data_IF_355633071237
#
_entry.id   IF_355633071237
#
_cell.length_a   1.000
_cell.length_b   1.000
_cell.length_c   1.000
_cell.angle_alpha   90.00
_cell.angle_beta   90.00
_cell.angle_gamma   90.00
#
_symmetry.space_group_name_H-M   'P 1'
#
loop_
_entity.id
_entity.type
_entity.pdbx_description
1 polymer ?
#
# COMPACT_ATOMS: atom_id res chain seq x y z
N UNK A 1 -5.53 25.20 -17.44
CA UNK A 1 -4.68 24.40 -18.55
C UNK A 1 -5.99 23.45 -18.89
N UNK A 2 -5.67 22.78 -19.79
CA UNK A 2 -6.24 21.59 -20.42
C UNK A 2 -5.76 20.40 -19.63
N UNK A 3 -7.30 20.04 -19.63
CA UNK A 3 -6.99 18.28 -18.40
C UNK A 3 -6.47 17.53 -19.31
N UNK A 4 -6.24 17.22 -20.65
CA UNK A 4 -5.54 16.66 -21.47
C UNK A 4 -3.85 17.16 -21.52
N UNK A 5 -3.70 17.99 -21.54
CA UNK A 5 -2.84 18.58 -21.43
C UNK A 5 -1.75 17.89 -19.89
N UNK A 6 -2.73 17.89 -18.88
CA UNK A 6 -1.91 18.22 -17.11
C UNK A 6 -1.87 16.44 -17.11
N UNK A 7 -2.92 15.57 -17.81
CA UNK A 7 -2.96 14.30 -17.96
C UNK A 7 -1.48 14.36 -18.11
N UNK A 8 -1.00 14.48 -19.72
CA UNK A 8 0.28 14.09 -20.65
C UNK A 8 1.07 14.95 -19.76
N UNK A 9 1.04 15.67 -18.83
CA UNK A 9 2.57 16.05 -18.45
C UNK A 9 2.79 15.93 -17.38
N UNK A 10 2.14 15.01 -16.11
CA UNK A 10 1.74 14.42 -14.77
C UNK A 10 2.44 12.51 -15.18
N UNK A 11 1.81 12.00 -16.78
CA UNK A 11 2.43 10.69 -16.76
C UNK A 11 3.68 10.96 -17.48
N UNK A 12 4.61 12.25 -18.41
CA UNK A 12 5.31 12.25 -18.59
C UNK A 12 6.66 12.06 -17.61
N UNK A 13 5.87 12.57 -16.11
CA UNK A 13 6.75 12.65 -15.37
C UNK A 13 6.82 11.36 -14.11
N UNK A 14 5.82 10.56 -14.70
CA UNK A 14 5.78 9.37 -13.80
C UNK A 14 7.08 8.11 -13.78
N UNK A 15 7.46 7.82 -12.95
CA UNK A 15 8.43 6.71 -13.02
C UNK A 15 8.16 5.78 -13.64
N UNK A 16 9.08 5.38 -14.41
CA UNK A 16 8.75 3.86 -15.51
C UNK A 16 7.76 3.02 -14.79
N UNK A 17 8.23 2.23 -13.06
CA UNK A 17 7.60 1.53 -12.40
C UNK A 17 6.23 2.09 -12.46
N UNK A 18 5.74 2.85 -12.01
CA UNK A 18 4.54 3.20 -11.54
C UNK A 18 3.61 3.55 -12.75
N UNK A 19 4.24 3.75 -14.16
CA UNK A 19 3.89 3.87 -15.50
C UNK A 19 3.29 1.75 -15.62
N UNK A 20 4.11 1.29 -15.97
CA UNK A 20 3.98 -0.32 -15.55
C UNK A 20 3.01 -0.47 -14.71
N UNK A 21 3.17 -0.34 -13.61
CA UNK A 21 2.12 -0.86 -12.70
C UNK A 21 0.27 -0.47 -13.18
N UNK A 22 0.20 1.30 -13.17
CA UNK A 22 -1.30 1.40 -13.63
C UNK A 22 -0.99 0.48 -15.09
N UNK A 23 -0.41 0.29 -16.05
CA UNK A 23 -0.87 -0.28 -16.99
C UNK A 23 -1.13 -1.85 -16.92
N UNK A 24 -0.32 -2.59 -15.91
CA UNK A 24 -0.53 -3.73 -15.49
C UNK A 24 -2.08 -3.87 -14.70
N UNK A 25 -2.13 -2.78 -13.65
CA UNK A 25 -3.31 -3.20 -13.06
C UNK A 25 -4.49 -2.72 -14.27
N UNK A 26 -4.52 -2.18 -15.18
CA UNK A 26 -5.62 -2.03 -16.15
C UNK A 26 -5.44 -3.29 -17.19
N UNK A 27 -4.56 -3.95 -17.35
CA UNK A 27 -4.44 -5.16 -18.63
C UNK A 27 -5.14 -5.88 -17.50
N UNK A 28 -5.13 -6.38 -16.53
CA UNK A 28 -5.48 -7.37 -15.69
C UNK A 28 -6.97 -6.79 -15.22
N UNK A 29 -7.70 -5.42 -14.99
CA UNK A 29 -8.83 -5.46 -14.63
C UNK A 29 -9.74 -5.93 -16.00
N UNK A 30 -9.23 -5.60 -17.37
CA UNK A 30 -9.73 -5.53 -18.78
C UNK A 30 -10.14 -7.58 -18.80
N UNK A 31 -9.21 -8.22 -18.36
CA UNK A 31 -9.23 -9.57 -18.31
C UNK A 31 -9.97 -10.44 -17.59
N UNK A 32 -10.19 -9.49 -16.34
CA UNK A 32 -11.43 -9.92 -15.25
C UNK A 32 -12.93 -9.84 -15.06
N UNK A 33 -12.90 -8.46 -16.66
CA UNK A 33 -14.49 -8.04 -16.83
C UNK A 33 -14.91 -9.29 -16.94
N UNK A 34 -16.38 -9.69 -16.63
CA UNK A 34 -17.30 -10.16 -16.66
C UNK A 34 -18.28 -9.42 -17.36
N UNK A 35 -18.80 -10.09 -18.11
CA UNK A 35 -19.84 -9.71 -19.19
C UNK A 35 -21.59 -9.08 -18.55
N UNK A 36 -21.29 -8.69 -17.68
CA UNK A 36 -22.85 -7.85 -16.36
C UNK A 36 -22.09 -6.61 -16.71
N UNK A 37 -23.43 -6.09 -16.87
CA UNK A 37 -23.70 -4.37 -16.80
C UNK A 37 -23.16 -3.33 -15.54
N UNK A 38 -23.00 -4.57 -14.15
CA UNK A 38 -22.21 -3.66 -13.07
C UNK A 38 -21.05 -4.07 -12.89
N UNK A 39 -20.23 -4.69 -14.06
CA UNK A 39 -18.43 -5.19 -14.37
C UNK A 39 -17.95 -3.78 -14.85
N UNK A 40 -18.90 -3.15 -15.57
CA UNK A 40 -18.23 -2.18 -16.60
C UNK A 40 -18.59 -0.76 -15.39
N UNK A 41 -19.19 -0.23 -14.68
CA UNK A 41 -19.15 0.58 -14.00
C UNK A 41 -17.92 0.65 -12.72
N UNK A 42 -17.95 -0.56 -11.93
CA UNK A 42 -16.82 -0.65 -10.96
C UNK A 42 -15.21 -0.70 -11.79
N UNK A 43 -15.45 -1.18 -13.36
CA UNK A 43 -14.03 -0.69 -13.99
C UNK A 43 -13.87 1.24 -14.40
N UNK A 44 -14.62 1.09 -14.68
CA UNK A 44 -14.47 3.40 -14.50
C UNK A 44 -14.73 3.22 -13.53
N UNK A 45 -14.99 3.06 -12.49
CA UNK A 45 -14.70 3.50 -11.10
C UNK A 45 -13.28 4.00 -10.88
N UNK A 46 -12.94 2.57 -11.05
CA UNK A 46 -11.52 2.42 -10.63
C UNK A 46 -10.70 2.92 -11.39
N UNK A 47 -10.65 2.85 -12.45
CA UNK A 47 -9.73 4.05 -14.35
C UNK A 47 -10.15 5.39 -13.03
N UNK A 48 -10.87 5.56 -12.78
CA UNK A 48 -11.35 7.53 -12.18
C UNK A 48 -10.34 7.17 -11.04
N UNK A 49 -10.58 6.48 -10.29
CA UNK A 49 -9.27 6.42 -9.12
C UNK A 49 -8.13 6.45 -9.16
N UNK A 50 -7.50 5.68 -10.03
CA UNK A 50 -5.81 6.05 -10.94
C UNK A 50 -6.07 7.37 -11.20
N UNK A 51 -6.66 7.46 -12.18
CA UNK A 51 -6.71 9.34 -12.90
C UNK A 51 -6.36 10.32 -11.97
N UNK A 52 -7.10 10.43 -10.74
CA UNK A 52 -7.16 11.11 -9.48
C UNK A 52 -5.81 10.97 -8.87
N UNK A 53 -5.50 10.19 -8.48
CA UNK A 53 -3.57 9.39 -7.81
C UNK A 53 -2.95 9.83 -8.76
N UNK A 54 -3.06 10.19 -10.16
CA UNK A 54 -1.97 10.38 -10.88
C UNK A 54 -1.82 11.69 -11.34
N UNK A 55 -3.05 12.57 -11.03
CA UNK A 55 -3.54 14.05 -11.30
C UNK A 55 -3.45 15.12 -9.86
N UNK A 56 -3.69 14.47 -9.08
CA UNK A 56 -3.73 14.80 -7.78
C UNK A 56 -2.95 13.95 -6.42
N UNK A 57 -1.53 13.36 -6.61
CA UNK A 57 -0.73 12.60 -5.74
C UNK A 57 -0.86 13.30 -4.41
N UNK A 58 -1.74 12.49 -3.97
CA UNK A 58 -1.44 12.72 -2.33
C UNK A 58 -0.17 13.08 -1.90
N UNK A 59 -0.37 14.69 -1.05
CA UNK A 59 1.28 14.81 -0.92
C UNK A 59 1.37 13.79 0.53
N UNK A 60 2.86 13.63 0.44
CA UNK A 60 3.34 12.96 1.61
C UNK A 60 3.84 13.82 2.29
N UNK A 61 2.79 14.73 3.12
CA UNK A 61 2.77 15.48 4.23
C UNK A 61 3.70 14.20 5.48
N UNK A 62 4.61 14.92 6.13
CA UNK A 62 5.29 14.40 6.57
C UNK A 62 4.62 14.18 8.04
N UNK A 63 3.57 14.78 8.30
CA UNK A 63 2.52 14.56 9.44
C UNK A 63 1.27 13.99 8.91
N UNK A 64 0.92 12.72 8.33
CA UNK A 64 0.22 12.18 8.45
C UNK A 64 -1.57 11.93 9.24
N UNK A 65 -0.88 12.15 10.21
CA UNK A 65 -1.76 12.30 11.35
C UNK A 65 -1.79 13.69 12.16
N UNK A 66 -1.03 14.57 11.70
CA UNK A 66 -1.48 16.02 12.72
C UNK A 66 -2.12 16.98 12.09
N UNK A 67 -3.09 16.84 10.92
CA UNK A 67 -3.64 16.96 10.21
C UNK A 67 -5.20 16.48 10.49
N UNK A 68 -5.08 15.51 10.51
CA UNK A 68 -6.03 14.27 10.00
C UNK A 68 -6.93 13.71 11.38
N UNK A 69 -7.99 14.22 11.67
CA UNK A 69 -8.46 13.97 12.97
C UNK A 69 -9.16 12.45 12.42
N UNK A 70 -8.17 11.14 12.50
CA UNK A 70 -8.54 10.08 12.19
C UNK A 70 -8.83 9.67 13.65
N UNK A 71 -9.99 8.56 14.06
CA UNK A 71 -10.60 8.24 15.50
C UNK A 71 -9.89 6.58 15.50
N UNK A 72 -9.14 6.04 14.63
CA UNK A 72 -8.53 4.42 14.51
C UNK A 72 -7.82 4.51 13.47
N UNK A 73 -7.13 3.54 13.43
CA UNK A 73 -6.08 3.04 12.35
C UNK A 73 -6.45 1.43 12.19
N UNK A 74 -6.51 0.64 11.17
CA UNK A 74 -6.62 -0.66 10.76
C UNK A 74 -5.23 -1.07 9.95
N UNK A 75 -4.96 -1.71 10.61
CA UNK A 75 -3.26 -2.41 9.77
C UNK A 75 -3.83 -4.07 8.93
N UNK A 76 -3.82 -3.77 7.89
CA UNK A 76 -3.98 -4.67 7.16
C UNK A 76 -2.73 -5.27 6.57
N UNK A 77 -2.73 -7.11 6.07
CA UNK A 77 -1.38 -7.79 5.64
C UNK A 77 -2.05 -8.28 4.33
N UNK A 78 -1.19 -8.25 3.21
CA UNK A 78 -1.36 -8.61 1.92
C UNK A 78 -2.51 -7.70 1.32
N UNK A 79 -3.37 -8.18 0.61
CA UNK A 79 -4.51 -8.24 -0.08
C UNK A 79 -5.63 -7.03 0.44
N UNK A 80 -5.76 -5.93 -0.24
CA UNK A 80 -6.34 -4.79 0.39
C UNK A 80 -8.06 -5.01 0.49
N UNK A 81 -8.88 -5.50 1.41
CA UNK A 81 -9.78 -5.84 1.51
C UNK A 81 -10.85 -5.06 2.32
N UNK A 82 -10.16 -4.00 3.02
CA UNK A 82 -10.72 -2.74 3.93
C UNK A 82 -11.16 -1.79 3.32
N UNK A 83 -10.94 -1.17 2.49
CA UNK A 83 -10.79 0.14 1.73
C UNK A 83 -12.84 -0.13 1.41
N UNK A 84 -13.10 -1.35 0.45
CA UNK A 84 -14.16 -1.09 0.12
C UNK A 84 -15.32 -1.41 1.24
N UNK A 85 -15.21 -2.16 2.45
CA UNK A 85 -16.26 -2.25 3.41
C UNK A 85 -16.36 -1.01 4.30
N UNK A 86 -15.24 -0.13 4.32
CA UNK A 86 -14.88 1.13 5.39
C UNK A 86 -15.73 2.45 4.53
N UNK A 87 -15.53 2.42 2.86
CA UNK A 87 -16.31 3.00 2.26
C UNK A 87 -17.99 2.90 2.16
N UNK A 88 -18.57 1.71 1.51
CA UNK A 88 -20.01 1.49 2.04
C UNK A 88 -20.56 1.94 3.70
N UNK A 89 -19.43 1.83 4.40
CA UNK A 89 -19.81 2.48 6.00
C UNK A 89 -20.27 3.95 6.49
N UNK A 90 -19.18 4.54 4.98
CA UNK A 90 -18.97 5.91 5.09
C UNK A 90 -18.11 6.33 6.36
N UNK A 91 -17.10 5.67 6.66
CA UNK A 91 -16.05 6.16 7.43
C UNK A 91 -14.43 6.16 7.18
N UNK A 92 -13.98 6.05 5.99
CA UNK A 92 -13.12 5.85 5.17
C UNK A 92 -12.48 6.87 5.06
N UNK A 93 -13.21 8.60 5.83
CA UNK A 93 -12.68 9.82 6.17
C UNK A 93 -12.37 9.73 7.58
N UNK A 94 -12.46 8.74 8.41
CA UNK A 94 -12.67 9.11 9.68
C UNK A 94 -11.20 7.70 10.51
N UNK A 95 -11.43 6.76 9.69
CA UNK A 95 -10.82 5.45 10.11
C UNK A 95 -9.67 5.36 8.83
N UNK A 96 -8.56 5.41 9.17
CA UNK A 96 -7.38 5.27 8.46
C UNK A 96 -6.29 3.78 8.26
N UNK A 97 -6.62 3.33 7.02
CA UNK A 97 -5.60 1.75 6.74
C UNK A 97 -3.99 2.51 6.28
N UNK A 98 -3.49 1.91 7.12
CA UNK A 98 -2.06 0.96 6.80
C UNK A 98 -2.52 -0.44 6.23
N UNK A 99 -1.54 -0.48 4.89
CA UNK A 99 -1.78 -1.80 4.51
C UNK A 99 -0.26 -1.92 4.04
N UNK A 100 0.10 -3.46 4.64
CA UNK A 100 1.18 -3.58 4.29
C UNK A 100 1.32 -5.14 3.15
N UNK A 101 2.14 -4.28 1.73
CA UNK A 101 1.36 -5.26 0.60
C UNK A 101 2.21 -6.23 0.15
N UNK A 102 3.71 -5.84 1.42
CA UNK A 102 4.77 -7.02 1.10
C UNK A 102 4.43 -8.51 1.70
N UNK A 103 4.97 -9.50 0.70
CA UNK A 103 5.25 -10.86 1.42
C UNK A 103 6.25 -11.63 2.31
N UNK A 104 5.71 -11.23 3.32
CA UNK A 104 6.31 -11.62 4.40
C UNK A 104 6.83 -13.25 4.64
N UNK A 105 6.16 -13.88 3.89
CA UNK A 105 6.85 -15.05 3.83
C UNK A 105 7.64 -15.48 3.29
N UNK A 106 8.48 -14.93 2.03
CA UNK A 106 9.34 -14.80 1.40
C UNK A 106 10.18 -14.40 1.86
N UNK A 107 11.57 -14.46 1.60
CA UNK A 107 12.81 -13.41 2.49
C UNK A 107 12.77 -13.50 3.54
N UNK A 108 13.78 -13.14 4.13
CA UNK A 108 14.14 -12.68 5.69
C UNK A 108 13.62 -11.77 6.11
N UNK A 109 12.95 -11.69 6.93
CA UNK A 109 12.52 -10.80 8.05
C UNK A 109 13.39 -10.12 9.17
N UNK A 110 14.65 -10.66 9.54
CA UNK A 110 15.64 -10.21 10.66
C UNK A 110 15.99 -8.48 10.68
N UNK A 111 15.75 -7.76 11.65
CA UNK A 111 15.95 -6.62 11.65
C UNK A 111 14.94 -5.25 10.72
N UNK A 112 14.30 -5.50 9.98
CA UNK A 112 13.14 -4.67 9.20
C UNK A 112 12.63 -3.27 9.67
N UNK A 113 12.44 -3.21 10.60
CA UNK A 113 12.95 -1.93 11.52
C UNK A 113 14.23 -1.35 11.32
N UNK A 114 14.96 -1.71 11.05
CA UNK A 114 16.41 -1.11 10.39
C UNK A 114 16.66 -0.81 8.98
N UNK A 115 17.49 0.19 8.69
CA UNK A 115 17.97 0.75 6.89
C UNK A 115 18.73 -1.25 6.50
N UNK A 116 19.62 -1.36 7.66
CA UNK A 116 20.14 -2.66 7.27
C UNK A 116 19.40 -3.72 6.97
N UNK A 117 18.93 -3.86 7.85
CA UNK A 117 17.93 -5.34 7.36
C UNK A 117 17.07 -5.57 6.27
N UNK A 118 16.29 -3.82 5.74
CA UNK A 118 15.64 -3.68 4.97
C UNK A 118 16.29 -3.97 3.93
N UNK A 119 17.74 -3.57 3.46
CA UNK A 119 18.47 -3.49 2.43
C UNK A 119 18.97 -4.86 2.35
N UNK A 120 19.23 -5.93 3.49
CA UNK A 120 19.22 -7.54 3.72
C UNK A 120 18.33 -7.88 2.88
N UNK A 121 17.31 -7.85 3.41
CA UNK A 121 16.05 -7.98 2.52
C UNK A 121 15.83 -8.06 1.20
N UNK A 122 16.17 -6.95 1.08
CA UNK A 122 16.14 -6.28 -0.96
C UNK A 122 17.50 -6.84 -1.44
N UNK A 123 18.49 -7.34 -0.91
CA UNK A 123 19.68 -7.76 -1.87
C UNK A 123 18.98 -9.46 -1.68
N UNK A 124 19.00 -10.02 -0.95
CA UNK A 124 18.00 -11.29 -0.91
C UNK A 124 16.93 -11.35 -2.14
N UNK A 125 16.38 -10.55 -2.23
CA UNK A 125 14.94 -10.61 -2.75
C UNK A 125 15.66 -10.47 -4.51
N UNK A 126 16.54 -9.66 -5.01
CA UNK A 126 17.13 -9.66 -6.02
C UNK A 126 18.20 -10.68 -6.64
N UNK A 127 18.24 -11.21 -5.45
CA UNK A 127 19.41 -12.14 -5.74
C UNK A 127 18.46 -13.65 -6.09
N UNK A 128 17.24 -13.99 -5.39
CA UNK A 128 16.69 -14.90 -5.59
C UNK A 128 15.48 -14.93 -5.99
N UNK A 129 14.48 -13.98 -6.59
CA UNK A 129 13.93 -13.55 -7.12
C UNK A 129 13.84 -13.32 -8.85
N UNK A 130 13.59 -14.16 -9.53
CA UNK A 130 13.25 -13.76 -11.01
C UNK A 130 12.48 -12.24 -11.74
N UNK A 131 11.72 -12.74 -10.42
CA UNK A 131 10.85 -11.22 -10.83
C UNK A 131 11.27 -9.76 -10.29
N UNK A 132 12.02 -9.02 -11.13
CA UNK A 132 12.09 -7.31 -11.04
C UNK A 132 11.20 -6.86 -10.11
N UNK A 133 9.78 -7.09 -10.50
CA UNK A 133 8.73 -6.31 -10.55
C UNK A 133 8.86 -6.15 -8.87
N UNK A 134 8.59 -7.28 -8.00
CA UNK A 134 8.57 -7.75 -6.52
C UNK A 134 10.04 -7.30 -5.96
N UNK A 135 11.12 -6.81 -6.55
CA UNK A 135 12.22 -6.39 -5.99
C UNK A 135 12.12 -5.10 -5.70
N UNK A 136 11.65 -4.44 -7.11
CA UNK A 136 11.20 -3.09 -6.90
C UNK A 136 10.21 -2.56 -6.05
N UNK A 137 9.12 -3.34 -6.15
CA UNK A 137 8.09 -3.01 -5.34
C UNK A 137 7.89 -3.09 -3.24
N UNK A 138 8.67 -3.98 -3.10
CA UNK A 138 9.59 -4.02 -2.00
C UNK A 138 10.37 -2.66 -1.60
N UNK A 139 11.14 -2.17 -2.27
CA UNK A 139 12.01 -0.98 -2.37
C UNK A 139 11.40 0.30 -1.61
N UNK A 140 10.24 0.64 -2.88
CA UNK A 140 9.12 1.60 -2.39
C UNK A 140 8.27 1.08 -1.19
N UNK A 141 8.18 0.24 -1.24
CA UNK A 141 6.69 0.00 0.00
C UNK A 141 6.93 -0.07 1.15
N UNK A 142 7.90 -0.83 1.52
CA UNK A 142 7.89 -1.64 3.01
C UNK A 142 8.53 -0.03 3.68
N UNK A 143 9.64 0.95 3.03
CA UNK A 143 10.02 1.91 3.90
C UNK A 143 8.89 2.88 4.48
N UNK A 144 8.14 3.52 3.00
CA UNK A 144 6.77 4.29 3.34
C UNK A 144 5.57 3.44 4.58
N UNK A 145 5.37 2.52 4.69
CA UNK A 145 4.63 1.71 5.23
C UNK A 145 5.16 1.91 6.65
N UNK A 146 6.76 1.30 6.90
CA UNK A 146 7.45 1.47 8.27
C UNK A 146 7.39 2.83 8.72
N UNK A 147 7.65 4.22 8.08
CA UNK A 147 6.87 5.44 8.08
C UNK A 147 5.76 5.66 8.79
N UNK A 148 4.72 4.93 8.30
CA UNK A 148 3.14 5.59 8.47
C UNK A 148 2.89 4.51 10.07
N UNK A 149 3.76 3.40 10.21
CA UNK A 149 3.34 2.68 11.84
C UNK A 149 3.77 3.73 12.74
N UNK A 150 5.30 4.27 12.66
CA UNK A 150 5.97 5.04 13.32
C UNK A 150 5.29 6.51 13.32
N UNK A 151 4.64 6.71 12.92
CA UNK A 151 4.12 7.81 13.01
C UNK A 151 2.46 8.00 14.00
N UNK A 152 2.30 6.71 13.91
CA UNK A 152 1.19 6.51 14.31
C UNK A 152 1.21 7.32 16.01
N UNK A 153 0.11 8.44 16.30
CA UNK A 153 -0.29 8.78 17.88
C UNK A 153 -0.19 7.78 18.61
N UNK A 154 -0.25 7.60 20.07
CA UNK A 154 -0.33 6.55 21.07
C UNK A 154 -1.86 7.11 21.86
N UNK A 155 -2.48 7.67 21.81
CA UNK A 155 -3.68 7.69 21.77
C UNK A 155 -4.85 7.15 20.55
N UNK A 156 -4.67 7.01 19.59
CA UNK A 156 -5.08 6.25 18.31
C UNK A 156 -5.26 5.07 18.57
N UNK A 157 -6.57 4.27 18.64
CA UNK A 157 -6.78 2.54 19.19
C UNK A 157 -6.54 1.95 17.28
N UNK A 158 -5.54 0.68 17.48
CA UNK A 158 -5.10 0.38 16.73
C UNK A 158 -5.62 -1.10 16.05
N UNK A 159 -6.57 -1.40 15.34
CA UNK A 159 -7.32 -2.75 14.92
C UNK A 159 -6.46 -3.27 13.57
N UNK A 160 -6.15 -4.65 13.81
CA UNK A 160 -5.00 -5.55 13.01
C UNK A 160 -5.95 -6.92 12.59
N UNK A 161 -6.08 -6.64 11.18
CA UNK A 161 -6.66 -7.73 10.48
C UNK A 161 -5.67 -8.58 9.74
N UNK A 162 -6.15 -9.92 10.23
CA UNK A 162 -4.97 -10.88 10.03
C UNK A 162 -5.99 -12.32 9.72
N UNK A 163 -6.18 -12.83 8.75
CA UNK A 163 -6.11 -14.52 8.49
C UNK A 163 -4.93 -15.42 8.82
N UNK A 164 -5.15 -17.12 8.64
CA UNK A 164 -4.08 -17.81 8.84
C UNK A 164 -3.28 -18.30 8.21
N UNK A 165 -3.23 -17.26 7.22
CA UNK A 165 -2.20 -17.57 6.30
C UNK A 165 -0.51 -17.20 6.31
N UNK A 166 0.17 -17.80 5.77
CA UNK A 166 1.79 -17.74 6.26
C UNK A 166 1.83 -16.44 6.20
N UNK A 167 1.86 -15.40 5.13
CA UNK A 167 1.80 -14.04 4.71
C UNK A 167 1.90 -12.95 5.87
N UNK A 168 0.38 -13.40 6.21
CA UNK A 168 -0.20 -12.67 7.05
C UNK A 168 0.35 -12.60 9.03
N UNK A 169 0.60 -13.94 9.05
CA UNK A 169 1.04 -14.53 10.15
C UNK A 169 2.54 -14.69 10.41
N UNK A 170 3.03 -14.08 9.67
CA UNK A 170 4.77 -13.97 9.65
C UNK A 170 4.40 -12.39 9.59
N UNK A 171 4.11 -11.75 8.89
CA UNK A 171 3.81 -10.21 9.02
C UNK A 171 2.93 -9.47 10.54
N UNK A 172 2.49 -10.25 11.07
CA UNK A 172 1.85 -10.40 12.64
C UNK A 172 2.82 -10.33 13.51
N UNK A 173 3.71 -10.99 13.47
CA UNK A 173 4.81 -11.44 14.40
C UNK A 173 6.42 -10.82 14.07
N UNK A 174 6.19 -9.83 12.44
CA UNK A 174 7.18 -8.91 11.95
C UNK A 174 6.59 -7.26 12.86
N UNK A 175 5.26 -7.29 13.26
CA UNK A 175 4.83 -5.69 13.55
C UNK A 175 5.56 -5.88 14.59
N UNK A 176 4.43 -7.06 15.42
CA UNK A 176 4.49 -7.17 17.50
C UNK A 176 6.09 -6.56 17.65
N UNK A 177 6.95 -7.65 17.11
CA UNK A 177 8.26 -7.40 17.59
C UNK A 177 9.13 -5.95 17.02
N UNK A 178 8.24 -5.20 15.86
CA UNK A 178 8.55 -4.34 15.85
C UNK A 178 8.06 -3.04 16.31
N UNK A 179 6.77 -2.88 17.13
CA UNK A 179 6.30 -2.15 17.65
C UNK A 179 6.56 -2.42 19.30
N UNK A 180 7.08 -3.41 19.61
CA UNK A 180 7.28 -3.71 21.23
C UNK A 180 9.12 -3.06 21.69
N UNK A 181 9.81 -2.70 20.24
CA UNK A 181 10.95 -2.40 20.21
C UNK A 181 11.30 -0.92 19.86
N UNK A 182 10.18 -0.46 19.86
CA UNK A 182 10.04 1.19 19.44
C UNK A 182 9.93 1.80 20.67
N UNK A 183 9.07 1.29 21.74
CA UNK A 183 8.22 1.63 23.15
C UNK A 183 9.18 1.35 24.26
N UNK A 184 10.52 1.23 24.44
CA UNK A 184 11.44 1.40 25.12
C UNK A 184 12.37 2.68 25.75
#
# INVERSE_FOLDING_TARGET
MDILDDIKNKVKDLPEQEVRSYLQFILYRIALLEDKENSLVEFAKDLKEILNEILYPKVTDSDLFGKSNYKKIHIQFGYPYLRQPLKELNILEEEFIIAFHENFSIAPITSLDTEKGQTDRFDWLKNNLSNEYEVEFYKESLPKVISQVLSIHDDLPIYIWVSENANEQTALLFYNVFVAGTKE
#
